data_IF_775479008845
#
_entry.id   IF_775479008845
#
_cell.length_a   1.000
_cell.length_b   1.000
_cell.length_c   1.000
_cell.angle_alpha   90.00
_cell.angle_beta   90.00
_cell.angle_gamma   90.00
#
_symmetry.space_group_name_H-M   'P 1'
#
loop_
_entity.id
_entity.type
_entity.pdbx_description
1 polymer ?
#
# COMPACT_ATOMS: atom_id res chain seq x y z
N UNK A 1 74.64 -15.88 -20.70
CA UNK A 1 74.53 -16.08 -22.61
C UNK A 1 72.96 -14.98 -22.81
N UNK A 2 73.04 -13.67 -23.35
CA UNK A 2 73.83 -13.26 -24.23
C UNK A 2 73.46 -13.57 -25.75
N UNK A 3 73.49 -12.98 -26.62
CA UNK A 3 73.09 -13.30 -28.06
C UNK A 3 71.67 -12.90 -29.05
N UNK A 4 71.18 -12.37 -29.95
CA UNK A 4 71.20 -11.30 -30.66
C UNK A 4 70.44 -11.17 -31.99
N UNK A 5 70.55 -10.25 -32.64
CA UNK A 5 69.63 -10.05 -34.02
C UNK A 5 68.75 -11.07 -35.22
N UNK A 6 67.81 -10.66 -35.53
CA UNK A 6 67.63 -9.41 -37.00
C UNK A 6 66.66 -10.14 -37.56
N UNK A 7 65.65 -9.12 -38.38
CA UNK A 7 65.81 -7.33 -38.76
C UNK A 7 64.47 -7.38 -39.59
N UNK A 8 64.20 -5.71 -39.69
CA UNK A 8 63.06 -5.37 -41.01
C UNK A 8 61.68 -6.16 -41.17
N UNK A 9 60.96 -5.35 -41.54
CA UNK A 9 60.92 -4.33 -42.77
C UNK A 9 59.33 -3.55 -42.53
N UNK A 10 59.49 -1.78 -41.80
CA UNK A 10 59.67 -0.86 -42.54
C UNK A 10 58.36 -1.10 -43.65
N UNK A 11 56.88 -0.39 -43.17
CA UNK A 11 56.87 1.34 -44.02
C UNK A 11 56.13 1.82 -42.91
N UNK A 12 54.78 3.52 -42.99
CA UNK A 12 55.34 4.43 -42.97
C UNK A 12 54.99 5.45 -42.46
N UNK A 13 55.37 6.53 -41.08
CA UNK A 13 54.76 7.86 -40.88
C UNK A 13 53.14 8.38 -41.04
N UNK A 14 53.20 9.04 -39.64
CA UNK A 14 53.47 10.06 -38.80
C UNK A 14 52.47 10.25 -37.90
N UNK A 15 52.98 10.85 -36.95
CA UNK A 15 53.28 12.15 -36.38
C UNK A 15 52.25 13.22 -36.80
N UNK A 16 51.68 14.28 -35.91
CA UNK A 16 52.10 14.10 -34.33
C UNK A 16 50.88 15.00 -33.83
N UNK A 17 51.15 14.51 -32.48
CA UNK A 17 50.06 15.34 -30.91
C UNK A 17 50.11 17.43 -31.25
N UNK A 18 48.97 17.76 -31.36
CA UNK A 18 49.04 19.07 -30.77
C UNK A 18 47.97 19.12 -29.68
N UNK A 19 47.94 20.31 -28.86
CA UNK A 19 47.54 20.41 -27.37
C UNK A 19 46.48 21.72 -27.27
N UNK A 20 45.56 21.72 -26.39
CA UNK A 20 45.19 22.94 -25.92
C UNK A 20 43.81 23.62 -26.18
N UNK A 21 42.83 24.19 -25.20
CA UNK A 21 41.95 25.16 -25.39
C UNK A 21 40.42 24.65 -25.55
N UNK A 22 39.84 24.38 -23.83
CA UNK A 22 38.80 24.57 -23.94
C UNK A 22 37.89 25.62 -24.23
N UNK A 23 36.40 25.03 -24.54
CA UNK A 23 35.23 26.07 -24.64
C UNK A 23 33.96 25.19 -24.34
N UNK A 24 33.12 25.71 -23.77
CA UNK A 24 31.54 25.56 -23.18
C UNK A 24 30.84 24.27 -24.06
N UNK A 25 30.44 23.02 -23.59
CA UNK A 25 29.29 22.38 -24.66
C UNK A 25 27.48 23.14 -23.85
N UNK A 26 27.67 24.36 -24.33
CA UNK A 26 26.36 25.05 -23.54
C UNK A 26 25.40 25.68 -24.66
N UNK A 27 26.13 25.64 -25.89
CA UNK A 27 25.95 26.38 -27.28
C UNK A 27 24.95 25.51 -28.08
N UNK A 28 25.16 24.33 -28.31
CA UNK A 28 24.29 23.52 -29.21
C UNK A 28 22.83 23.27 -29.00
N UNK A 29 22.66 23.59 -27.57
CA UNK A 29 20.61 23.11 -27.27
C UNK A 29 19.73 23.73 -28.16
N UNK A 30 20.26 25.29 -28.30
CA UNK A 30 19.03 26.24 -28.82
C UNK A 30 18.83 26.31 -30.12
N UNK A 31 19.04 25.32 -31.03
CA UNK A 31 18.63 25.07 -32.19
C UNK A 31 17.75 23.74 -32.74
N UNK A 32 17.18 22.67 -31.46
CA UNK A 32 16.45 21.96 -31.75
C UNK A 32 14.84 21.67 -31.19
N UNK A 33 14.44 22.70 -31.39
CA UNK A 33 13.29 23.28 -30.39
C UNK A 33 12.42 23.98 -31.07
N UNK A 34 12.59 24.43 -32.46
CA UNK A 34 11.75 25.51 -33.53
C UNK A 34 10.86 24.80 -34.56
N UNK A 35 11.71 23.48 -35.36
CA UNK A 35 11.01 22.77 -36.19
C UNK A 35 9.79 21.80 -36.58
N UNK A 36 9.66 21.46 -34.54
CA UNK A 36 8.69 20.20 -34.03
C UNK A 36 7.15 20.87 -33.81
N UNK A 37 6.93 22.00 -33.85
CA UNK A 37 5.25 22.53 -33.55
C UNK A 37 4.68 23.08 -34.96
N UNK A 38 4.86 22.63 -36.72
CA UNK A 38 3.91 23.02 -37.42
C UNK A 38 3.45 21.41 -38.07
N UNK A 39 3.14 20.49 -37.52
CA UNK A 39 2.17 19.40 -38.67
C UNK A 39 1.85 18.37 -38.06
N UNK A 40 1.15 18.90 -37.22
CA UNK A 40 -0.48 18.11 -36.03
C UNK A 40 -1.85 19.11 -36.14
N UNK A 41 -2.01 19.49 -37.56
CA UNK A 41 -3.41 20.31 -37.60
C UNK A 41 -4.34 19.88 -39.01
N UNK A 42 -4.67 18.47 -38.86
CA UNK A 42 -5.23 18.28 -40.22
C UNK A 42 -6.20 16.59 -39.38
N UNK A 43 -7.25 16.79 -38.52
CA UNK A 43 -7.83 15.68 -38.11
C UNK A 43 -8.90 15.87 -36.84
N UNK A 44 -9.48 17.16 -36.92
CA UNK A 44 -11.07 17.63 -36.54
C UNK A 44 -11.84 17.63 -37.58
N UNK A 45 -12.63 16.27 -37.98
CA UNK A 45 -13.73 16.67 -39.17
C UNK A 45 -14.28 15.21 -39.08
N UNK A 46 -14.75 14.79 -37.38
CA UNK A 46 -16.02 14.09 -37.58
C UNK A 46 -16.86 14.84 -36.47
N UNK A 47 -17.97 14.43 -36.97
CA UNK A 47 -19.30 14.83 -36.66
C UNK A 47 -19.72 13.99 -35.29
N UNK A 48 -19.98 14.35 -34.10
CA UNK A 48 -20.19 13.32 -32.55
C UNK A 48 -21.38 12.52 -33.25
N UNK A 49 -20.94 11.20 -33.02
CA UNK A 49 -21.71 10.15 -33.00
C UNK A 49 -23.43 10.40 -32.40
N UNK A 50 -24.40 10.75 -33.15
CA UNK A 50 -25.44 10.92 -33.08
C UNK A 50 -26.37 9.78 -31.46
N UNK A 51 -26.50 10.52 -30.95
CA UNK A 51 -27.68 9.76 -29.87
C UNK A 51 -28.28 9.37 -30.01
N UNK A 52 -28.76 7.39 -29.69
CA UNK A 52 -29.95 6.59 -29.85
C UNK A 52 -30.97 7.41 -29.87
N UNK A 53 -31.61 7.46 -30.95
CA UNK A 53 -32.89 8.10 -31.05
C UNK A 53 -34.48 7.79 -30.75
N UNK A 54 -34.12 6.20 -30.00
CA UNK A 54 -35.40 5.93 -29.38
C UNK A 54 -34.53 5.69 -27.98
N UNK A 55 -35.45 6.15 -27.30
CA UNK A 55 -35.74 5.71 -25.93
C UNK A 55 -35.89 4.28 -25.73
N UNK A 56 -35.73 3.42 -24.28
CA UNK A 56 -35.68 2.06 -24.38
C UNK A 56 -37.55 2.03 -24.00
N UNK A 57 -37.83 1.30 -24.82
CA UNK A 57 -39.29 0.65 -24.58
C UNK A 57 -39.65 1.19 -22.68
N UNK A 58 -40.34 1.66 -22.64
CA UNK A 58 -40.60 1.85 -20.95
C UNK A 58 -40.87 0.28 -20.27
N UNK A 59 -39.81 0.01 -19.78
CA UNK A 59 -39.49 -1.02 -18.61
C UNK A 59 -41.05 -1.34 -17.88
N UNK A 60 -41.73 -2.22 -18.33
CA UNK A 60 -42.89 -2.30 -17.52
C UNK A 60 -42.42 -2.48 -15.82
N UNK A 61 -42.70 -1.34 -15.36
CA UNK A 61 -42.99 -1.45 -14.27
C UNK A 61 -44.40 -1.72 -13.41
N UNK A 62 -43.46 -2.47 -12.42
CA UNK A 62 -44.39 -3.35 -12.17
C UNK A 62 -44.60 -2.79 -10.57
N UNK A 63 -46.07 -2.64 -11.24
CA UNK A 63 -46.86 -1.51 -10.13
C UNK A 63 -46.51 -1.96 -8.41
N UNK A 64 -46.24 -0.58 -7.75
CA UNK A 64 -45.91 -0.82 -6.54
C UNK A 64 -46.69 -2.18 -5.20
N UNK A 65 -47.80 -2.15 -5.65
CA UNK A 65 -48.98 -2.85 -4.95
C UNK A 65 -48.84 -4.41 -5.22
N UNK A 66 -47.72 -4.80 -6.32
CA UNK A 66 -47.58 -6.47 -6.42
C UNK A 66 -46.29 -6.81 -5.77
N UNK A 67 -45.44 -5.83 -5.20
CA UNK A 67 -44.24 -5.70 -4.35
C UNK A 67 -44.74 -5.94 -2.88
N UNK A 68 -46.23 -5.75 -2.35
CA UNK A 68 -46.47 -6.36 -0.97
C UNK A 68 -47.29 -7.14 -0.75
N UNK A 69 -46.73 -8.19 0.28
CA UNK A 69 -47.16 -9.80 0.20
C UNK A 69 -48.93 -8.89 0.72
N UNK A 70 -49.66 -9.92 -0.13
CA UNK A 70 -50.72 -9.83 0.42
C UNK A 70 -51.25 -10.10 1.58
N UNK A 71 -52.66 -9.27 2.76
CA UNK A 71 -52.51 -9.80 3.86
C UNK A 71 -53.07 -11.23 3.85
N UNK A 72 -52.06 -12.13 4.97
CA UNK A 72 -52.89 -13.42 4.48
C UNK A 72 -54.17 -13.75 5.33
N UNK A 73 -54.85 -14.45 4.77
CA UNK A 73 -56.64 -14.34 5.73
C UNK A 73 -56.47 -14.67 6.70
N UNK A 74 -57.04 -14.28 7.89
CA UNK A 74 -56.71 -14.21 9.18
C UNK A 74 -57.28 -16.05 9.83
N UNK A 75 -56.00 -16.80 10.78
CA UNK A 75 -56.60 -17.88 11.03
C UNK A 75 -57.20 -17.51 12.25
N UNK A 76 -58.37 -18.57 12.41
CA UNK A 76 -58.91 -18.66 13.83
C UNK A 76 -57.66 -18.84 14.84
N UNK A 77 -58.34 -18.23 16.06
CA UNK A 77 -57.39 -18.71 17.07
C UNK A 77 -57.49 -19.35 18.05
N UNK A 78 -57.05 -20.24 17.53
CA UNK A 78 -56.82 -21.87 18.45
C UNK A 78 -55.14 -21.97 19.54
N UNK A 79 -55.85 -21.73 20.61
CA UNK A 79 -54.95 -21.84 21.60
C UNK A 79 -54.06 -23.29 21.37
N UNK A 80 -53.31 -23.31 21.26
CA UNK A 80 -51.87 -24.05 21.85
C UNK A 80 -50.90 -23.81 21.84
N UNK A 81 -49.95 -24.72 23.45
CA UNK A 81 -49.12 -23.61 23.74
C UNK A 81 -47.44 -23.68 23.10
N UNK A 82 -47.32 -22.86 21.92
CA UNK A 82 -46.13 -22.38 21.40
C UNK A 82 -45.30 -21.01 21.37
N UNK A 83 -45.82 -20.50 22.45
CA UNK A 83 -44.94 -19.31 23.05
C UNK A 83 -43.46 -19.50 23.00
N UNK A 84 -42.86 -19.81 22.38
CA UNK A 84 -41.57 -19.81 22.02
C UNK A 84 -41.12 -18.74 22.91
N UNK A 85 -40.29 -18.87 23.97
CA UNK A 85 -39.96 -17.61 25.15
C UNK A 85 -38.70 -16.85 24.22
N UNK A 86 -39.09 -15.82 24.11
CA UNK A 86 -38.39 -14.60 23.72
C UNK A 86 -37.73 -14.54 25.28
N UNK A 87 -36.70 -15.20 25.18
CA UNK A 87 -35.40 -15.71 26.15
C UNK A 87 -34.90 -14.28 26.58
N UNK A 88 -35.07 -13.65 26.95
CA UNK A 88 -33.85 -12.35 27.71
C UNK A 88 -33.23 -11.99 27.12
N UNK A 89 -33.37 -10.94 26.08
CA UNK A 89 -32.23 -10.43 25.29
C UNK A 89 -31.75 -9.96 26.30
N UNK A 90 -30.97 -9.94 27.31
CA UNK A 90 -30.06 -9.86 28.09
C UNK A 90 -29.49 -8.26 27.80
N UNK A 91 -29.75 -6.99 27.88
CA UNK A 91 -29.20 -5.81 27.91
C UNK A 91 -27.78 -5.87 28.32
N UNK A 92 -27.23 -6.32 29.26
CA UNK A 92 -26.23 -6.47 29.43
C UNK A 92 -25.16 -7.16 28.58
N UNK A 93 -25.27 -7.97 27.86
CA UNK A 93 -24.49 -8.58 26.62
C UNK A 93 -24.04 -7.27 25.89
N UNK A 94 -22.72 -7.72 25.33
CA UNK A 94 -22.06 -6.38 24.65
C UNK A 94 -22.68 -6.72 23.35
N UNK A 95 -22.74 -5.83 22.35
CA UNK A 95 -23.18 -6.18 20.68
C UNK A 95 -22.56 -7.23 20.06
N UNK A 96 -23.44 -8.00 19.51
CA UNK A 96 -22.46 -8.50 18.46
C UNK A 96 -20.82 -8.05 17.69
N UNK A 97 -21.41 -6.73 17.11
CA UNK A 97 -19.96 -6.46 16.60
C UNK A 97 -18.82 -6.29 17.70
N UNK A 98 -19.39 -5.88 18.85
CA UNK A 98 -18.27 -5.69 19.73
C UNK A 98 -17.85 -6.80 20.57
N UNK A 99 -18.31 -7.94 20.66
CA UNK A 99 -17.89 -9.72 20.84
C UNK A 99 -16.92 -9.78 20.02
N UNK A 100 -17.29 -9.53 18.77
CA UNK A 100 -16.47 -10.04 17.62
C UNK A 100 -15.17 -9.16 17.55
N UNK A 101 -15.06 -7.69 17.74
CA UNK A 101 -13.88 -6.90 17.84
C UNK A 101 -12.96 -7.62 18.79
N UNK A 102 -13.77 -7.61 20.00
CA UNK A 102 -13.17 -8.04 21.34
C UNK A 102 -12.12 -9.43 21.19
N UNK A 103 -13.00 -10.57 20.13
CA UNK A 103 -12.09 -11.77 20.20
C UNK A 103 -11.02 -11.52 19.19
N UNK A 104 -11.08 -10.65 18.03
CA UNK A 104 -10.15 -10.54 17.52
C UNK A 104 -9.20 -9.51 18.14
N UNK A 105 -9.18 -8.79 19.30
CA UNK A 105 -8.36 -8.69 19.67
C UNK A 105 -7.56 -9.28 20.25
N UNK A 106 -8.19 -9.55 21.37
CA UNK A 106 -7.49 -11.28 21.90
C UNK A 106 -6.53 -11.96 21.10
N UNK A 107 -7.04 -12.46 19.74
CA UNK A 107 -6.24 -13.32 19.23
C UNK A 107 -4.98 -12.21 18.41
N UNK A 108 -4.96 -11.11 18.43
CA UNK A 108 -3.92 -10.27 18.31
C UNK A 108 -3.14 -10.71 18.87
N UNK A 109 -3.61 -10.36 20.52
CA UNK A 109 -2.59 -10.58 21.89
C UNK A 109 -1.89 -11.22 21.78
N UNK A 110 -2.96 -12.73 21.75
CA UNK A 110 -2.13 -13.96 21.61
C UNK A 110 -1.07 -14.20 20.68
N UNK A 111 -1.25 -13.89 19.43
CA UNK A 111 -0.51 -14.13 18.33
C UNK A 111 0.72 -13.62 18.68
N UNK A 112 0.92 -12.41 18.73
CA UNK A 112 2.01 -11.50 18.91
C UNK A 112 2.78 -11.43 20.00
N UNK A 113 2.04 -12.48 21.30
CA UNK A 113 2.74 -12.54 22.39
C UNK A 113 3.58 -13.97 21.55
N UNK A 114 2.33 -15.36 21.06
CA UNK A 114 3.43 -16.31 20.18
C UNK A 114 4.94 -15.74 19.19
N UNK A 115 4.41 -15.02 18.59
CA UNK A 115 5.50 -14.32 17.71
C UNK A 115 6.64 -13.79 18.87
N UNK A 116 6.68 -13.00 19.51
CA UNK A 116 7.84 -12.69 20.94
C UNK A 116 8.23 -14.05 21.37
N UNK A 117 7.61 -14.50 21.21
CA UNK A 117 8.22 -15.51 22.17
C UNK A 117 9.04 -16.83 21.40
N UNK A 118 8.57 -16.87 19.91
CA UNK A 118 8.99 -17.82 18.87
C UNK A 118 10.80 -17.92 18.32
N UNK A 119 11.18 -18.80 18.64
CA UNK A 119 12.49 -18.80 18.23
C UNK A 119 12.90 -19.47 16.46
N UNK A 120 11.64 -19.31 16.05
CA UNK A 120 11.85 -20.17 14.42
C UNK A 120 11.30 -19.28 13.52
N UNK A 121 12.03 -18.82 13.03
CA UNK A 121 11.61 -18.09 11.57
C UNK A 121 10.43 -18.15 10.64
N UNK A 122 10.28 -19.53 10.37
CA UNK A 122 9.13 -19.81 9.63
C UNK A 122 8.32 -20.26 10.11
N UNK A 123 7.84 -20.26 11.72
CA UNK A 123 7.01 -20.05 12.32
C UNK A 123 6.31 -19.30 12.84
N UNK A 124 6.96 -18.53 12.72
CA UNK A 124 7.54 -16.35 13.52
C UNK A 124 6.69 -15.99 12.03
N UNK A 125 7.04 -16.36 10.23
CA UNK A 125 6.78 -15.92 9.48
C UNK A 125 5.23 -16.47 9.04
N UNK A 126 4.68 -17.22 9.62
CA UNK A 126 3.44 -18.03 9.64
C UNK A 126 2.21 -17.35 10.65
N UNK A 127 2.60 -16.83 11.61
CA UNK A 127 2.31 -16.20 12.80
C UNK A 127 2.31 -14.59 12.49
N UNK A 128 3.04 -14.27 11.68
CA UNK A 128 3.10 -12.83 11.25
C UNK A 128 1.87 -12.42 9.97
N UNK A 129 2.07 -13.56 9.07
CA UNK A 129 0.71 -13.91 8.11
C UNK A 129 -0.83 -14.01 8.56
N UNK A 130 -0.83 -14.49 9.75
CA UNK A 130 -1.65 -14.33 10.67
C UNK A 130 -2.13 -13.05 11.18
N UNK A 131 -1.36 -12.63 11.79
CA UNK A 131 -1.66 -10.97 12.22
C UNK A 131 -2.36 -10.27 11.17
N UNK A 132 -1.55 -10.24 9.85
CA UNK A 132 -1.38 -9.30 8.99
C UNK A 132 -3.05 -9.44 8.55
N UNK A 133 -3.39 -11.04 8.14
CA UNK A 133 -5.25 -11.24 7.86
C UNK A 133 -5.94 -10.87 8.82
N UNK A 134 -5.80 -10.58 10.58
CA UNK A 134 -6.61 -10.37 11.28
C UNK A 134 -6.65 -8.63 11.44
N UNK A 135 -5.40 -8.02 11.16
CA UNK A 135 -5.38 -6.65 10.78
C UNK A 135 -6.38 -6.57 9.53
N UNK A 136 -6.30 -6.81 8.36
CA UNK A 136 -6.81 -6.13 7.13
C UNK A 136 -7.93 -6.78 7.16
N UNK A 137 -8.95 -7.32 7.89
CA UNK A 137 -10.12 -7.66 8.33
C UNK A 137 -10.76 -6.01 9.05
N UNK A 138 -11.48 -5.20 8.15
CA UNK A 138 -11.99 -4.22 8.96
C UNK A 138 -13.35 -4.42 9.74
N UNK A 139 -13.68 -5.50 9.46
CA UNK A 139 -15.13 -6.21 9.97
C UNK A 139 -16.72 -5.55 9.14
N UNK A 140 -15.90 -4.86 8.13
CA UNK A 140 -17.25 -4.54 7.40
C UNK A 140 -16.43 -4.98 5.63
N UNK A 141 -17.75 -5.48 5.28
CA UNK A 141 -17.72 -6.43 3.70
C UNK A 141 -17.62 -5.00 2.38
N UNK A 142 -18.16 -4.07 3.04
CA UNK A 142 -17.78 -2.86 1.62
C UNK A 142 -16.36 -2.56 1.90
N UNK A 143 -16.15 -2.13 3.11
CA UNK A 143 -14.70 -1.58 3.32
C UNK A 143 -13.60 -2.71 3.25
N UNK A 144 -13.49 -4.34 3.07
CA UNK A 144 -12.70 -4.87 3.02
C UNK A 144 -12.59 -4.80 1.01
N UNK A 145 -14.00 -5.00 0.74
CA UNK A 145 -13.66 -4.94 -1.10
C UNK A 145 -13.46 -3.98 -1.77
N UNK A 146 -13.52 -2.34 -0.85
CA UNK A 146 -12.77 -1.43 -1.31
C UNK A 146 -11.49 -1.37 -1.56
N UNK A 147 -10.73 -1.90 0.15
CA UNK A 147 -9.33 -2.41 0.07
C UNK A 147 -8.71 -3.50 -0.54
N UNK A 148 -9.57 -4.08 -1.53
CA UNK A 148 -9.51 -5.19 -2.33
C UNK A 148 -9.39 -4.44 -3.30
N UNK A 149 -9.80 -3.46 -4.10
CA UNK A 149 -9.80 -2.34 -4.98
C UNK A 149 -8.57 -2.24 -5.25
N UNK A 150 -8.39 -1.18 -3.72
CA UNK A 150 -6.62 -0.33 -4.01
C UNK A 150 -5.36 -1.45 -4.21
N UNK A 151 -5.48 -2.86 -3.67
CA UNK A 151 -4.58 -3.66 -3.88
C UNK A 151 -4.33 -4.39 -4.89
N UNK A 152 -5.40 -4.04 -5.87
CA UNK A 152 -5.77 -4.12 -6.92
C UNK A 152 -5.11 -3.15 -8.07
N UNK A 153 -5.36 -1.97 -7.96
CA UNK A 153 -4.85 -0.73 -8.20
C UNK A 153 -3.55 -1.00 -7.74
N UNK A 154 -3.02 -0.98 -6.80
CA UNK A 154 -1.41 -0.88 -6.93
C UNK A 154 -0.58 -2.22 -7.34
N UNK A 155 -1.32 -3.21 -7.23
CA UNK A 155 -0.48 -4.77 -8.20
C UNK A 155 -0.92 -4.02 -9.77
N UNK A 156 -1.28 -2.99 -10.34
CA UNK A 156 -1.26 -2.99 -11.78
C UNK A 156 -0.95 -1.27 -11.58
N UNK A 157 0.40 -1.10 -10.76
CA UNK A 157 0.97 0.25 -10.36
C UNK A 157 -0.11 1.64 -11.02
N UNK A 158 -0.88 1.77 -10.73
CA UNK A 158 -2.29 2.75 -10.90
C UNK A 158 -2.68 3.09 -9.50
N UNK A 159 -1.45 4.00 -9.03
CA UNK A 159 -1.35 4.26 -7.34
C UNK A 159 -2.08 5.62 -7.25
N UNK A 160 -2.72 6.39 -8.41
CA UNK A 160 -3.63 7.46 -8.82
C UNK A 160 -5.49 6.83 -7.50
N UNK A 161 -5.62 6.13 -8.81
CA UNK A 161 -7.33 4.78 -8.29
C UNK A 161 -6.93 4.42 -7.35
N UNK A 162 -5.77 3.54 -6.64
CA UNK A 162 -5.42 3.20 -5.31
C UNK A 162 -5.76 4.25 -4.33
N UNK A 163 -5.33 5.62 -4.44
CA UNK A 163 -5.82 6.39 -3.60
C UNK A 163 -6.81 7.36 -3.27
N UNK A 164 -7.67 6.83 -4.21
CA UNK A 164 -8.94 7.58 -4.42
C UNK A 164 -9.70 6.07 -3.88
N UNK A 165 -9.67 4.67 -4.18
CA UNK A 165 -10.37 3.76 -2.76
C UNK A 165 -9.92 4.02 -1.60
N UNK A 166 -8.70 4.03 -1.38
CA UNK A 166 -8.17 4.50 0.17
C UNK A 166 -8.88 5.40 1.04
N UNK A 167 -8.71 6.77 0.12
CA UNK A 167 -9.57 7.59 0.63
C UNK A 167 -10.79 7.58 0.81
N UNK A 168 -11.76 6.70 -0.30
CA UNK A 168 -13.58 6.42 0.22
C UNK A 168 -13.02 5.58 1.21
N UNK A 169 -12.03 4.50 1.64
CA UNK A 169 -12.12 3.68 2.82
C UNK A 169 -12.34 4.67 4.30
N UNK A 170 -11.07 5.61 3.91
CA UNK A 170 -10.54 6.62 5.52
C UNK A 170 -12.04 7.58 5.37
N UNK A 171 -12.77 7.93 4.72
CA UNK A 171 -13.75 8.86 4.79
C UNK A 171 -15.03 7.92 5.38
N UNK A 172 -14.98 6.53 4.89
CA UNK A 172 -15.86 5.88 5.41
C UNK A 172 -15.89 5.56 7.15
N UNK A 173 -14.90 4.68 7.64
CA UNK A 173 -13.87 4.21 8.77
C UNK A 173 -12.76 5.02 8.75
N UNK A 174 -12.28 5.99 9.69
CA UNK A 174 -11.40 6.55 9.87
C UNK A 174 -10.46 5.77 10.59
N UNK A 175 -11.17 5.02 11.72
CA UNK A 175 -9.79 4.88 12.77
C UNK A 175 -9.71 2.87 11.71
N UNK A 176 -9.37 2.59 10.62
CA UNK A 176 -8.98 1.89 10.62
C UNK A 176 -7.69 1.61 10.13
N UNK A 177 -6.78 1.81 10.89
CA UNK A 177 -4.99 1.23 10.55
C UNK A 177 -4.70 1.10 9.83
N UNK A 178 -5.09 -0.36 9.45
CA UNK A 178 -4.35 -0.76 7.94
C UNK A 178 -4.52 0.14 6.28
N UNK A 179 -6.00 0.83 6.19
CA UNK A 179 -5.92 1.92 5.30
C UNK A 179 -4.89 3.03 5.47
N UNK A 180 -4.44 3.61 6.46
CA UNK A 180 -3.90 4.19 6.76
C UNK A 180 -2.34 4.28 6.53
N UNK A 181 -1.93 2.95 6.54
CA UNK A 181 -0.75 2.22 6.07
C UNK A 181 -0.37 1.96 4.72
N UNK A 182 -1.52 1.82 4.09
CA UNK A 182 -1.60 1.11 2.57
C UNK A 182 -1.90 2.42 1.97
N UNK A 183 -1.77 3.35 2.71
CA UNK A 183 -1.94 5.44 1.74
C UNK A 183 -0.71 5.62 2.09
N UNK A 184 -0.14 5.11 3.19
CA UNK A 184 1.51 5.70 3.33
C UNK A 184 1.97 4.92 2.34
N UNK A 185 2.20 3.73 2.03
CA UNK A 185 2.93 3.04 1.31
C UNK A 185 2.59 2.88 0.01
N UNK A 186 1.92 3.34 -0.40
CA UNK A 186 1.32 4.37 -2.26
C UNK A 186 1.95 5.94 -2.12
N UNK A 187 2.28 6.44 -1.12
CA UNK A 187 2.79 7.82 -1.05
C UNK A 187 4.61 7.38 -1.09
N UNK A 188 5.13 6.58 -0.61
CA UNK A 188 6.59 6.33 -0.55
C UNK A 188 6.80 5.89 -1.66
N UNK A 189 5.91 5.04 -2.75
CA UNK A 189 5.85 4.85 -4.02
C UNK A 189 5.93 5.98 -4.90
N UNK A 190 5.17 7.02 -4.86
CA UNK A 190 4.71 8.30 -5.19
C UNK A 190 6.66 9.27 -4.38
N UNK A 191 7.33 8.64 -3.87
CA UNK A 191 8.57 9.55 -3.34
C UNK A 191 7.98 10.68 -2.04
N UNK A 192 6.30 10.58 -1.97
CA UNK A 192 5.46 11.86 -1.16
C UNK A 192 5.74 11.14 0.33
N UNK A 193 7.30 11.27 0.87
CA UNK A 193 7.33 10.82 2.22
C UNK A 193 6.83 11.93 3.29
N UNK A 194 6.67 13.15 3.05
CA UNK A 194 5.96 13.88 3.80
C UNK A 194 4.60 13.37 4.14
N UNK A 195 3.62 13.18 3.49
CA UNK A 195 2.34 12.26 3.56
C UNK A 195 2.41 10.55 3.89
N UNK A 196 3.20 10.26 3.55
CA UNK A 196 3.53 9.05 4.33
C UNK A 196 3.94 8.94 5.33
N UNK A 197 5.01 10.21 6.20
CA UNK A 197 5.12 9.73 7.55
C UNK A 197 3.88 10.37 8.23
N UNK A 198 2.63 11.47 7.57
CA UNK A 198 1.64 11.88 8.66
C UNK A 198 0.70 10.34 8.73
N UNK A 199 0.19 10.07 7.64
CA UNK A 199 -0.27 8.79 7.34
C UNK A 199 0.02 7.21 8.45
N UNK A 200 1.43 7.21 8.61
CA UNK A 200 1.56 6.16 9.20
C UNK A 200 2.12 6.59 11.11
N UNK A 201 2.53 7.97 11.06
CA UNK A 201 2.41 8.46 12.54
C UNK A 201 0.59 8.27 13.15
N UNK A 202 -0.49 8.35 12.32
CA UNK A 202 -1.30 8.24 12.44
C UNK A 202 -1.93 7.09 12.54
N UNK A 203 -1.34 5.76 12.17
CA UNK A 203 -1.39 4.50 11.91
C UNK A 203 -0.90 3.75 13.02
N UNK A 204 -0.23 4.37 13.80
CA UNK A 204 0.42 3.92 14.78
C UNK A 204 -0.24 4.33 16.10
N UNK A 205 -1.00 5.77 16.45
CA UNK A 205 -1.76 6.12 17.35
C UNK A 205 -3.00 5.06 17.21
N UNK A 206 -3.67 4.65 16.04
CA UNK A 206 -4.91 3.77 16.27
C UNK A 206 -4.61 2.41 16.39
N UNK A 207 -3.16 1.88 15.82
CA UNK A 207 -2.72 0.03 16.46
C UNK A 207 -1.42 0.64 16.89
N UNK A 208 -1.15 1.02 18.10
CA UNK A 208 0.68 1.33 18.81
C UNK A 208 1.15 -0.38 18.84
N UNK A 209 0.79 -1.22 18.16
CA UNK A 209 1.62 -2.50 17.87
C UNK A 209 1.55 -3.24 17.05
N UNK A 210 1.56 -2.25 15.83
CA UNK A 210 1.63 -2.55 14.26
C UNK A 210 2.93 -2.77 13.89
N UNK A 211 3.49 -3.70 13.70
CA UNK A 211 5.02 -3.66 13.63
C UNK A 211 5.61 -3.41 12.27
N UNK A 212 3.82 -3.19 11.22
CA UNK A 212 4.58 -2.88 9.44
C UNK A 212 4.64 -1.62 9.50
N UNK A 213 3.59 -0.47 9.97
CA UNK A 213 3.55 0.98 10.51
C UNK A 213 4.99 1.37 11.09
N UNK A 214 5.80 0.44 12.25
CA UNK A 214 7.01 0.93 12.99
C UNK A 214 8.36 0.83 11.68
N UNK A 215 8.08 -0.58 10.45
CA UNK A 215 8.85 -0.61 9.71
C UNK A 215 8.67 0.26 8.53
N UNK A 216 7.46 0.10 7.92
CA UNK A 216 7.59 1.50 6.90
C UNK A 216 7.72 2.99 7.63
N UNK A 217 7.50 3.49 8.81
CA UNK A 217 8.21 4.61 9.89
C UNK A 217 9.92 4.51 9.17
N UNK A 218 10.72 3.29 9.45
CA UNK A 218 11.70 3.18 9.29
C UNK A 218 12.09 3.60 7.99
N UNK A 219 11.67 2.74 7.21
CA UNK A 219 11.90 2.85 5.81
C UNK A 219 11.91 4.46 4.88
N UNK A 220 10.45 5.25 5.58
CA UNK A 220 10.16 6.41 5.10
C UNK A 220 11.30 7.58 5.64
N UNK A 221 11.98 7.23 6.80
CA UNK A 221 13.15 7.98 7.57
C UNK A 221 14.79 7.58 7.44
N UNK A 222 14.68 6.35 6.82
CA UNK A 222 15.75 6.21 5.69
C UNK A 222 16.14 7.01 4.71
N UNK A 223 15.08 7.04 3.85
CA UNK A 223 14.72 7.51 2.71
C UNK A 223 14.83 8.76 2.30
N UNK A 224 14.69 9.46 3.61
CA UNK A 224 14.13 10.98 4.33
C UNK A 224 16.22 11.14 4.88
N UNK A 225 16.96 10.40 4.83
CA UNK A 225 18.31 10.89 4.99
C UNK A 225 18.12 11.13 6.28
N UNK A 226 17.47 10.12 7.50
CA UNK A 226 17.16 10.41 9.46
C UNK A 226 17.78 8.85 9.60
N UNK A 227 18.74 8.29 9.25
CA UNK A 227 19.45 7.05 9.87
C UNK A 227 18.91 6.86 11.34
N UNK A 228 19.31 7.73 12.53
CA UNK A 228 18.87 7.66 14.00
C UNK A 228 17.20 7.81 13.95
N UNK A 229 16.50 8.11 13.15
CA UNK A 229 15.01 8.03 13.64
C UNK A 229 14.59 6.43 13.26
N UNK A 230 15.19 6.16 11.73
CA UNK A 230 14.84 4.94 11.16
C UNK A 230 15.37 3.95 12.20
N UNK A 231 16.21 3.93 12.72
CA UNK A 231 16.59 2.77 13.95
C UNK A 231 15.63 2.71 15.25
N UNK A 232 15.42 3.78 15.69
CA UNK A 232 14.54 3.58 16.60
C UNK A 232 12.88 2.73 16.19
N UNK A 233 12.68 3.22 14.70
CA UNK A 233 11.33 2.90 14.18
C UNK A 233 11.78 1.40 14.15
N UNK A 234 12.63 1.12 13.45
CA UNK A 234 13.12 -0.56 13.55
C UNK A 234 12.96 -1.27 14.66
N UNK A 235 13.36 -0.76 15.67
CA UNK A 235 13.87 -1.12 17.03
C UNK A 235 12.64 -1.68 17.63
N UNK A 236 11.94 -0.67 17.55
CA UNK A 236 9.97 -0.73 18.10
C UNK A 236 9.36 -1.82 16.76
N UNK A 237 9.85 -1.66 15.64
CA UNK A 237 9.28 -2.84 14.97
C UNK A 237 9.55 -4.59 15.29
N UNK A 238 10.60 -4.46 15.73
CA UNK A 238 11.42 -5.85 16.54
C UNK A 238 10.66 -5.56 17.42
N UNK A 239 10.29 -5.02 18.20
CA UNK A 239 9.87 -5.09 20.05
C UNK A 239 8.63 -5.74 19.83
N UNK A 240 8.34 -5.83 18.58
CA UNK A 240 6.53 -6.70 18.35
C UNK A 240 7.01 -7.86 17.30
N UNK A 241 7.35 -7.89 16.85
CA UNK A 241 8.20 -9.01 16.02
C UNK A 241 9.88 -9.02 15.67
N UNK A 242 10.47 -9.90 16.61
CA UNK A 242 12.30 -10.22 16.62
C UNK A 242 12.49 -10.85 15.33
N UNK A 243 11.79 -11.54 14.82
CA UNK A 243 12.60 -12.70 13.98
C UNK A 243 12.79 -11.89 12.67
N UNK A 244 12.27 -10.72 12.15
CA UNK A 244 12.64 -10.15 11.02
C UNK A 244 14.25 -10.20 10.54
N UNK A 245 14.67 -11.20 10.07
CA UNK A 245 15.79 -11.02 10.08
C UNK A 245 16.43 -9.87 8.91
N UNK A 246 15.54 -9.57 7.51
CA UNK A 246 15.60 -8.68 6.74
C UNK A 246 15.88 -7.11 7.47
N UNK A 247 15.16 -6.94 8.26
CA UNK A 247 14.83 -5.81 9.43
C UNK A 247 16.12 -5.88 10.64
N UNK A 248 16.76 -7.11 11.13
CA UNK A 248 17.74 -6.97 11.63
C UNK A 248 19.20 -6.89 11.15
N UNK A 249 19.31 -7.39 10.22
CA UNK A 249 20.57 -7.00 9.13
C UNK A 249 20.31 -5.59 8.80
N UNK A 250 19.25 -4.84 8.36
CA UNK A 250 19.07 -3.28 7.80
C UNK A 250 19.88 -2.83 9.30
N UNK A 251 19.03 -2.61 10.58
CA UNK A 251 19.77 -2.35 11.74
C UNK A 251 21.52 -2.90 11.84
N UNK A 252 21.87 -3.54 11.38
CA UNK A 252 23.48 -3.95 11.80
C UNK A 252 24.08 -3.06 10.73
N UNK A 253 23.70 -2.75 9.74
CA UNK A 253 24.55 -2.04 8.59
C UNK A 253 24.13 -0.34 8.91
N UNK A 254 23.19 0.10 9.10
CA UNK A 254 23.01 1.11 9.78
C UNK A 254 24.02 1.58 11.14
N UNK A 255 23.99 0.58 11.87
CA UNK A 255 24.97 0.86 13.14
C UNK A 255 26.06 0.90 12.93
N UNK A 256 26.65 0.18 12.10
CA UNK A 256 27.96 0.51 11.51
C UNK A 256 28.34 1.54 10.33
N UNK A 257 27.58 1.76 9.69
CA UNK A 257 27.69 2.96 8.83
C UNK A 257 27.64 4.34 10.05
N UNK A 258 27.46 4.21 10.68
CA UNK A 258 26.82 5.74 11.90
C UNK A 258 28.40 5.46 12.69
N UNK A 259 29.14 4.22 13.29
CA UNK A 259 30.02 4.09 13.97
C UNK A 259 31.52 5.06 13.08
N UNK A 260 32.07 5.83 13.71
CA UNK A 260 33.05 6.98 12.84
C UNK A 260 34.93 5.46 12.79
N UNK A 261 34.94 5.72 11.07
CA UNK A 261 35.99 4.62 11.04
C UNK A 261 37.26 5.23 11.37
N UNK A 262 38.11 4.17 11.82
CA UNK A 262 39.08 4.59 12.89
C UNK A 262 39.95 5.46 11.58
N UNK A 263 41.02 6.31 11.82
CA UNK A 263 42.04 7.30 11.23
C UNK A 263 42.91 6.38 11.16
#
# INVERSE_FOLDING_TARGET
>A
MRFFIFLKSLRLRGFLVFRQNSLHPFTFFLLAVVECFCLISAGYGQSPPSLPEDPPSPQLLIPLDDLLPSPSPSRPATSDSSATILEDFDLNTPPHSDRVKQRKEAEVVRLLKELKSCANVEQARKIGQQLQRLWSQSGSETIDLLMSWAENAISADNYGLALDYIDNVLALYPTYAEAWIRRAWVHIQLSDFKLAMLDLNHAVELEPRNYMAFFELGVTMEATERPKLALKAYEKALEYYPQMQKLQKRIEVLLDEQTPQPL
#
